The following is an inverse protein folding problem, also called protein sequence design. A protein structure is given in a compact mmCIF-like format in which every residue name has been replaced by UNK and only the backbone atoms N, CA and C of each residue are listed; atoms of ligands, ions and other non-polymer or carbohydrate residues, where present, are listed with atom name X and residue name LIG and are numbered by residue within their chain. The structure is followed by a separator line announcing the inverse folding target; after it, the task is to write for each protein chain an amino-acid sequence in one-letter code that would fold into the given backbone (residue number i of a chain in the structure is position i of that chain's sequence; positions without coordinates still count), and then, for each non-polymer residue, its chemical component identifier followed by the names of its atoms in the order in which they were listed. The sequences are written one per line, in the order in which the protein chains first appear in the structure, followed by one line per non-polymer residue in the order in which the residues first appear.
data_IF_302403397533
#
_entry.id   IF_302403397533
#
_cell.length_a   1.000
_cell.length_b   1.000
_cell.length_c   1.000
_cell.angle_alpha   90.00
_cell.angle_beta   90.00
_cell.angle_gamma   90.00
#
_symmetry.space_group_name_H-M   'P 1'
#
loop_
_entity.id
_entity.type
_entity.pdbx_description
1 polymer ?
#
# COMPACT_ATOMS: atom_id res chain seq x y z
N UNK A 1 -0.48 5.12 -5.58
CA UNK A 1 0.71 4.64 -4.19
C UNK A 1 1.89 4.89 -4.37
N UNK A 2 2.54 5.90 -3.81
CA UNK A 2 4.09 5.54 -3.60
C UNK A 2 4.62 4.57 -2.74
N UNK A 3 5.89 4.19 -2.82
CA UNK A 3 6.48 3.17 -1.87
C UNK A 3 6.34 3.82 -0.66
N UNK A 4 6.37 4.87 -0.25
CA UNK A 4 6.22 5.31 1.29
C UNK A 4 4.93 5.44 1.54
N UNK A 5 3.35 5.30 0.71
CA UNK A 5 2.32 5.47 1.06
C UNK A 5 2.10 3.95 1.53
N UNK A 6 2.57 3.19 0.60
CA UNK A 6 2.68 1.41 0.65
C UNK A 6 3.29 1.30 2.10
N UNK A 7 4.25 1.60 2.29
CA UNK A 7 5.36 1.04 3.80
C UNK A 7 4.53 1.98 5.13
N UNK A 8 3.83 2.99 4.92
CA UNK A 8 2.73 3.79 6.12
C UNK A 8 1.43 2.94 6.12
N UNK A 9 1.04 2.36 5.00
CA UNK A 9 -0.74 1.92 5.04
C UNK A 9 -0.37 0.76 6.04
N UNK A 10 0.53 0.23 5.33
CA UNK A 10 0.87 -1.17 6.50
C UNK A 10 1.63 -1.15 7.45
N UNK A 11 2.03 -0.45 8.20
CA UNK A 11 2.52 0.42 9.51
C UNK A 11 0.77 0.86 10.29
N UNK A 12 0.41 1.11 9.76
CA UNK A 12 -0.91 1.74 9.99
C UNK A 12 -1.87 1.02 10.39
N UNK A 13 -1.81 -0.44 9.59
CA UNK A 13 -2.61 -1.61 9.74
C UNK A 13 -2.71 -3.10 10.13
N UNK A 14 -0.91 -2.58 11.54
CA UNK A 14 -0.17 -3.41 11.36
C UNK A 14 -0.03 -4.55 10.62
N UNK A 15 -0.38 -4.77 9.45
CA UNK A 15 0.22 -5.82 8.23
C UNK A 15 1.43 -5.55 8.04
N UNK A 16 2.42 -6.80 8.12
CA UNK A 16 3.27 -7.54 7.51
C UNK A 16 3.24 -7.40 5.76
N UNK A 17 4.36 -7.48 5.28
CA UNK A 17 4.86 -7.62 3.99
C UNK A 17 4.00 -9.44 3.48
N UNK A 18 4.05 -10.26 4.75
CA UNK A 18 3.54 -11.43 3.91
C UNK A 18 2.08 -11.47 4.13
N UNK A 19 1.47 -10.74 5.25
CA UNK A 19 -0.05 -10.72 5.02
C UNK A 19 -0.80 -10.07 4.05
N UNK A 20 0.06 -8.56 3.29
CA UNK A 20 0.04 -7.97 2.47
C UNK A 20 -0.17 -9.11 1.26
N UNK A 21 0.72 -10.14 0.74
CA UNK A 21 1.22 -11.41 -0.08
C UNK A 21 -0.34 -11.92 -0.19
N UNK A 22 -0.36 -12.60 1.31
CA UNK A 22 -1.58 -13.28 1.30
C UNK A 22 -2.67 -12.79 0.71
N UNK A 23 -2.70 -11.83 1.05
CA UNK A 23 -4.42 -11.42 0.74
C UNK A 23 -4.74 -10.83 -0.77
N UNK A 24 -2.96 -10.34 -1.27
CA UNK A 24 -3.26 -9.75 -2.78
C UNK A 24 -2.62 -10.84 -3.61
N UNK A 25 -2.10 -11.75 -3.29
CA UNK A 25 -1.52 -12.94 -4.28
C UNK A 25 0.06 -12.56 -4.53
N UNK A 26 0.26 -11.17 -4.30
CA UNK A 26 1.58 -10.70 -4.66
C UNK A 26 2.52 -11.31 -4.53
N UNK A 27 3.91 -11.86 -5.00
CA UNK A 27 5.10 -12.14 -4.55
C UNK A 27 5.63 -11.35 -3.24
N UNK A 28 5.62 -11.76 -2.28
CA UNK A 28 6.64 -11.13 -0.98
C UNK A 28 7.75 -10.05 -1.30
N UNK A 29 8.63 -10.65 -2.31
CA UNK A 29 9.62 -9.87 -3.20
C UNK A 29 9.37 -8.56 -3.55
N UNK A 30 8.33 -9.10 -4.23
CA UNK A 30 7.80 -7.75 -5.28
C UNK A 30 7.23 -6.53 -4.42
N UNK A 31 6.39 -6.87 -3.50
CA UNK A 31 6.04 -5.67 -2.49
C UNK A 31 7.07 -5.25 -2.00
N UNK A 32 8.53 -6.04 -1.49
CA UNK A 32 9.67 -5.68 -0.83
C UNK A 32 10.34 -4.73 -1.95
N UNK A 33 10.52 -5.08 -2.95
CA UNK A 33 11.32 -4.42 -4.10
C UNK A 33 10.66 -2.86 -4.16
N UNK A 34 9.50 -2.89 -4.13
CA UNK A 34 8.63 -1.83 -4.73
C UNK A 34 8.46 -1.33 -3.49
N UNK A 35 8.40 -1.73 -2.30
CA UNK A 35 8.15 -0.62 -0.87
C UNK A 35 9.78 -0.20 -0.77
N UNK A 36 10.91 -1.10 -1.40
CA UNK A 36 12.52 -0.12 -1.44
C UNK A 36 12.73 0.65 -2.85
N UNK A 37 11.61 1.39 -3.15
CA UNK A 37 12.15 1.88 -4.37
C UNK A 37 12.91 1.02 -5.92
N UNK A 38 13.05 -0.13 -5.15
CA UNK A 38 13.90 -1.31 -6.36
C UNK A 38 13.20 -1.52 -7.51
N UNK A 39 11.81 -1.65 -7.30
CA UNK A 39 11.09 -2.13 -8.78
C UNK A 39 10.22 -1.03 -8.76
N UNK A 40 10.04 -1.01 -9.97
CA UNK A 40 8.57 -0.36 -10.13
C UNK A 40 7.24 -1.70 -10.64
N UNK A 41 6.50 -2.20 -10.25
CA UNK A 41 5.44 -3.41 -10.37
C UNK A 41 4.52 -2.38 -11.54
N UNK A 42 3.91 -3.28 -11.96
CA UNK A 42 2.84 -3.42 -13.33
C UNK A 42 1.86 -2.44 -12.54
N UNK A 43 1.23 -1.50 -13.38
CA UNK A 43 -0.13 -0.93 -12.69
C UNK A 43 -0.88 -1.63 -11.93
N UNK A 44 -1.41 -3.20 -13.12
CA UNK A 44 -1.95 -3.91 -12.15
C UNK A 44 -1.65 -4.25 -10.58
N UNK A 45 -0.31 -4.24 -10.04
CA UNK A 45 -0.25 -4.93 -9.12
C UNK A 45 -0.19 -3.85 -8.04
N UNK A 46 0.22 -2.44 -8.76
CA UNK A 46 0.25 -1.55 -7.34
C UNK A 46 -1.74 -1.30 -7.14
N UNK A 47 -2.69 -1.35 -8.44
CA UNK A 47 -4.13 -1.54 -8.00
C UNK A 47 -4.55 -2.68 -7.09
N UNK A 48 -4.03 -3.58 -7.32
CA UNK A 48 -4.40 -4.62 -6.46
C UNK A 48 -3.66 -4.37 -4.80
N UNK A 49 -1.89 -4.15 -4.74
CA UNK A 49 -1.92 -3.71 -3.42
C UNK A 49 -2.78 -2.56 -2.96
N UNK A 50 -2.66 -1.14 -3.59
CA UNK A 50 -3.63 -0.22 -3.41
C UNK A 50 -4.98 -0.91 -2.51
N UNK A 51 -5.89 -1.71 -3.45
CA UNK A 51 -7.17 -1.93 -3.05
C UNK A 51 -7.26 -2.60 -2.03
N UNK A 52 -6.37 -3.89 -1.72
CA UNK A 52 -6.20 -4.85 -0.56
C UNK A 52 -6.13 -3.70 0.98
N UNK A 53 -4.86 -2.63 0.59
CA UNK A 53 -5.05 -2.23 1.86
C UNK A 53 -6.36 -0.86 2.30
N UNK A 54 -6.64 -0.49 0.89
CA UNK A 54 -7.82 0.03 0.98
C UNK A 54 -8.83 -0.34 1.78
N UNK A 55 -9.02 -1.52 1.63
CA UNK A 55 -10.11 -2.85 2.04
C UNK A 55 -9.93 -3.09 3.41
N UNK A 56 -8.23 -3.30 3.80
CA UNK A 56 -8.51 -3.61 5.38
C UNK A 56 -8.49 -1.85 6.16
N UNK A 57 -8.80 -0.79 6.14
CA UNK A 57 -9.54 0.14 6.72
C UNK A 57 -8.54 1.49 6.01
N UNK A 58 -7.63 1.77 5.23
CA UNK A 58 -6.63 2.74 5.00
C UNK A 58 -7.47 3.87 3.75
N UNK A 59 -7.04 4.87 3.72
CA UNK A 59 -7.48 5.84 2.68
C UNK A 59 -5.98 6.39 1.93
N UNK A 60 -5.79 6.49 0.56
CA UNK A 60 -4.80 7.01 -0.27
C UNK A 60 -5.11 8.66 -0.40
N UNK A 61 -4.19 9.13 0.12
CA UNK A 61 -4.70 10.86 -0.56
C UNK A 61 -3.61 11.48 -1.65
N UNK A 62 -4.56 11.66 -2.70
CA UNK A 62 -3.02 12.24 -3.51
C UNK A 62 -2.37 13.44 -2.89
N UNK A 63 -1.28 13.84 -3.91
CA UNK A 63 -0.41 15.21 -3.25
C UNK A 63 -1.73 16.71 -3.86
N UNK A 64 -2.01 16.77 -2.59
CA UNK A 64 -3.03 18.29 -2.10
C UNK A 64 -2.00 19.95 -1.80
N UNK A 65 -0.69 19.83 -2.79
CA UNK A 65 -0.12 21.15 -1.35
C UNK A 65 0.98 20.68 -0.57
N UNK A 66 0.62 19.08 0.47
CA UNK A 66 1.44 18.59 1.42
C UNK A 66 2.32 17.65 0.86
N UNK A 67 2.30 17.17 -0.43
CA UNK A 67 3.08 15.93 -0.80
C UNK A 67 2.04 14.78 -0.57
N UNK A 68 2.07 13.61 -1.10
CA UNK A 68 0.96 11.92 -1.26
C UNK A 68 1.26 11.69 0.72
N UNK A 69 -0.45 11.18 0.81
CA UNK A 69 0.00 10.85 2.39
C UNK A 69 -1.24 9.63 2.57
N UNK A 70 -1.50 9.34 3.56
CA UNK A 70 -2.29 7.95 3.91
C UNK A 70 -2.82 8.20 5.16
N UNK A 71 -4.23 7.90 5.56
CA UNK A 71 -4.91 7.97 6.53
C UNK A 71 -5.31 6.55 6.83
N UNK A 72 -6.30 6.69 8.26
CA UNK A 72 -7.26 5.74 8.86
C UNK A 72 -8.85 6.18 8.11
N UNK A 73 -9.57 5.14 7.53
CA UNK A 73 -10.68 5.65 6.71
C UNK A 73 -11.72 5.75 8.44
N UNK A 74 -12.32 6.63 8.20
CA UNK A 74 -13.44 6.86 9.31
C UNK A 74 -14.57 5.68 9.13
N UNK A 75 -14.85 4.94 10.74
CA UNK A 75 -15.61 4.10 10.91
C UNK A 75 -17.21 4.86 10.70
N UNK A 76 -17.88 4.46 10.08
CA UNK A 76 -19.46 5.28 9.32
C UNK A 76 -20.30 4.69 10.22
#
# INVERSE_FOLDING_TARGET
MTPEQCRAARAMLAMSQGDLAGVTGVAKRTIAGFEMGQSSPYSRTIAALRAALESAGVEFIAENGGGAGVRMRKDT
#
